data_IF_918461375317
#
_entry.id   IF_918461375317
#
_cell.length_a   1.000
_cell.length_b   1.000
_cell.length_c   1.000
_cell.angle_alpha   90.00
_cell.angle_beta   90.00
_cell.angle_gamma   90.00
#
_symmetry.space_group_name_H-M   'P 1'
#
loop_
_entity.id
_entity.type
_entity.pdbx_description
1 polymer ?
#
# COMPACT_ATOMS: atom_id res chain seq x y z
N UNK A 1 0.05 22.16 -24.14
CA UNK A 1 -0.70 22.57 -23.23
C UNK A 1 -1.51 23.80 -23.80
N UNK A 2 -2.65 23.81 -23.56
CA UNK A 2 -4.02 24.86 -23.97
C UNK A 2 -3.76 25.72 -22.51
N UNK A 3 -4.68 26.93 -22.86
CA UNK A 3 -4.48 27.85 -21.48
C UNK A 3 -5.82 27.09 -20.73
N UNK A 4 -6.65 26.33 -21.10
CA UNK A 4 -7.35 25.54 -19.76
C UNK A 4 -6.18 24.63 -19.29
N UNK A 5 -5.93 23.52 -19.60
CA UNK A 5 -4.62 22.65 -18.61
C UNK A 5 -4.31 23.40 -17.37
N UNK A 6 -3.76 24.79 -17.88
CA UNK A 6 -2.55 25.39 -17.25
C UNK A 6 -3.35 26.41 -15.81
N UNK A 7 -4.80 26.44 -15.86
CA UNK A 7 -5.49 27.26 -15.39
C UNK A 7 -6.22 25.98 -14.39
N UNK A 8 -6.75 24.80 -14.86
CA UNK A 8 -7.42 23.50 -13.83
C UNK A 8 -6.11 23.53 -13.15
N UNK A 9 -4.97 22.99 -13.56
CA UNK A 9 -3.60 22.49 -12.87
C UNK A 9 -3.36 23.63 -11.30
N UNK A 10 -3.32 24.97 -12.23
CA UNK A 10 -3.09 26.20 -11.10
C UNK A 10 -4.40 26.26 -10.22
N UNK A 11 -5.53 26.03 -10.57
CA UNK A 11 -6.49 25.93 -9.32
C UNK A 11 -6.30 24.88 -8.43
N UNK A 12 -5.70 23.29 -9.01
CA UNK A 12 -5.85 22.26 -8.32
C UNK A 12 -4.80 22.30 -7.34
N UNK A 13 -3.26 23.10 -7.53
CA UNK A 13 -2.16 22.92 -7.11
C UNK A 13 -2.43 23.97 -6.37
N UNK A 14 -2.77 25.27 -6.49
CA UNK A 14 -3.38 26.38 -5.70
C UNK A 14 -4.30 26.28 -4.50
N UNK A 15 -5.03 25.49 -4.41
CA UNK A 15 -5.95 24.73 -3.42
C UNK A 15 -4.94 23.98 -2.52
N UNK A 16 -4.40 22.77 -3.00
CA UNK A 16 -3.32 22.09 -2.42
C UNK A 16 -2.32 22.84 -1.21
N UNK A 17 -1.70 23.81 -1.85
CA UNK A 17 -0.92 24.62 -1.16
C UNK A 17 -1.57 25.45 0.04
N UNK A 18 -3.04 25.33 -0.02
CA UNK A 18 -3.41 26.07 1.47
C UNK A 18 -4.27 24.96 2.68
N UNK A 19 -3.42 23.72 2.52
CA UNK A 19 -3.70 22.75 3.87
C UNK A 19 -5.32 22.36 3.09
N UNK A 20 -5.84 22.25 2.20
CA UNK A 20 -7.54 21.81 2.10
C UNK A 20 -7.47 20.34 2.16
N UNK A 21 -8.26 19.64 2.33
CA UNK A 21 -8.24 18.15 2.21
C UNK A 21 -8.37 17.62 0.70
N UNK A 22 -7.55 17.51 0.49
CA UNK A 22 -7.09 16.43 -1.27
C UNK A 22 -8.56 16.56 -1.84
N UNK A 23 -9.58 15.43 -0.81
CA UNK A 23 -10.77 15.56 -1.89
C UNK A 23 -11.75 17.00 -1.84
N UNK A 24 -11.58 17.72 -1.45
CA UNK A 24 -12.41 19.27 -1.42
C UNK A 24 -11.63 19.92 -2.62
N UNK A 25 -10.02 19.68 -2.57
CA UNK A 25 -9.27 20.43 -3.67
C UNK A 25 -9.69 19.57 -5.28
N UNK A 26 -9.85 18.54 -5.31
CA UNK A 26 -10.37 17.85 -6.05
C UNK A 26 -11.74 18.02 -6.98
N UNK A 27 -12.43 18.21 -5.68
CA UNK A 27 -14.35 18.74 -6.31
C UNK A 27 -14.23 19.76 -6.64
N UNK A 28 -13.61 20.77 -6.07
CA UNK A 28 -13.31 21.94 -5.95
C UNK A 28 -12.85 22.58 -7.22
N UNK A 29 -11.69 22.44 -7.46
CA UNK A 29 -11.38 21.97 -9.30
C UNK A 29 -12.61 21.31 -10.58
N UNK A 30 -12.78 20.54 -10.04
CA UNK A 30 -14.01 19.87 -11.07
C UNK A 30 -14.85 20.67 -11.33
N UNK A 31 -15.30 20.91 -9.98
CA UNK A 31 -16.58 21.87 -10.27
C UNK A 31 -16.66 23.04 -10.53
N UNK A 32 -15.72 23.61 -10.58
CA UNK A 32 -14.87 24.81 -11.41
C UNK A 32 -14.33 25.33 -12.56
N UNK A 33 -13.81 23.61 -13.04
CA UNK A 33 -13.25 23.11 -14.45
C UNK A 33 -14.64 23.17 -15.49
N UNK A 34 -15.99 22.39 -14.97
CA UNK A 34 -17.38 22.10 -15.37
C UNK A 34 -17.92 23.70 -15.45
N UNK A 35 -17.60 24.43 -15.01
CA UNK A 35 -18.53 26.12 -15.21
C UNK A 35 -17.92 26.30 -16.14
N UNK A 36 -16.19 26.98 -16.09
CA UNK A 36 -15.42 27.63 -16.44
C UNK A 36 -15.17 26.98 -17.80
N UNK A 37 -15.15 25.45 -18.20
CA UNK A 37 -14.78 24.67 -19.24
C UNK A 37 -15.75 24.06 -20.29
N UNK A 38 -17.03 23.68 -19.57
CA UNK A 38 -18.38 23.07 -19.96
C UNK A 38 -19.50 23.60 -20.15
N UNK A 39 -19.90 23.69 -21.33
CA UNK A 39 -21.34 23.48 -21.25
C UNK A 39 -22.29 22.82 -20.48
N UNK A 40 -22.09 21.95 -19.60
CA UNK A 40 -22.72 21.10 -19.00
C UNK A 40 -23.30 21.16 -17.90
N UNK A 41 -24.69 20.51 -17.55
CA UNK A 41 -25.11 21.21 -16.33
C UNK A 41 -24.10 20.66 -14.61
N UNK A 42 -24.07 21.55 -13.92
CA UNK A 42 -23.35 20.80 -12.97
C UNK A 42 -24.30 20.02 -12.02
N UNK A 43 -25.56 19.35 -12.17
CA UNK A 43 -26.20 18.22 -11.78
C UNK A 43 -25.31 17.02 -12.23
N UNK A 44 -24.44 16.84 -13.55
CA UNK A 44 -23.84 15.50 -14.04
C UNK A 44 -22.79 15.23 -13.27
N UNK A 45 -21.87 16.70 -12.35
CA UNK A 45 -21.01 16.21 -11.53
C UNK A 45 -21.37 15.60 -10.43
N UNK A 46 -22.73 16.15 -9.69
CA UNK A 46 -23.22 15.33 -8.39
C UNK A 46 -23.84 13.92 -9.07
N UNK A 47 -24.07 13.70 -10.41
CA UNK A 47 -24.23 12.44 -10.72
C UNK A 47 -23.43 11.43 -10.61
N UNK A 48 -22.12 12.05 -10.94
CA UNK A 48 -20.94 11.37 -11.24
C UNK A 48 -20.35 11.32 -9.68
N UNK A 49 -20.32 12.27 -8.83
CA UNK A 49 -19.94 11.61 -7.42
C UNK A 49 -20.69 10.73 -6.98
N UNK A 50 -22.18 10.44 -7.02
CA UNK A 50 -22.95 9.16 -6.11
C UNK A 50 -22.60 8.01 -7.07
N UNK A 51 -22.57 8.05 -8.05
CA UNK A 51 -22.18 7.26 -8.81
C UNK A 51 -20.77 6.18 -8.54
N UNK A 52 -20.04 7.21 -8.43
CA UNK A 52 -18.43 6.74 -8.26
C UNK A 52 -18.52 6.05 -6.87
N UNK A 53 -19.11 6.30 -6.13
CA UNK A 53 -19.61 6.10 -4.50
C UNK A 53 -20.06 4.62 -4.95
N UNK A 54 -21.27 4.00 -5.41
CA UNK A 54 -21.94 3.22 -5.97
C UNK A 54 -21.22 1.87 -6.66
N UNK A 55 -19.88 1.56 -6.14
CA UNK A 55 -19.08 0.81 -7.09
C UNK A 55 -18.51 -0.43 -5.98
N UNK A 56 -19.53 -1.41 -6.56
CA UNK A 56 -18.97 -3.17 -5.84
C UNK A 56 -17.63 -3.61 -5.07
N UNK A 57 -16.81 -2.86 -6.07
CA UNK A 57 -15.54 -3.07 -5.86
C UNK A 57 -15.50 -2.22 -4.64
N UNK A 58 -15.61 -0.98 -4.36
CA UNK A 58 -15.06 -0.38 -3.17
C UNK A 58 -15.90 -1.64 -1.54
N UNK A 59 -16.49 -2.18 -1.91
CA UNK A 59 -16.77 -2.99 -0.49
C UNK A 59 -15.36 -3.89 -0.18
N UNK A 60 -14.70 -3.82 -0.89
CA UNK A 60 -13.83 -4.73 -0.47
C UNK A 60 -12.77 -4.07 0.34
N UNK A 61 -12.40 -2.77 0.67
CA UNK A 61 -11.93 -1.57 1.00
C UNK A 61 -12.36 -1.65 2.27
N UNK A 62 -13.89 -1.27 2.43
CA UNK A 62 -14.16 -1.21 3.70
C UNK A 62 -14.47 -2.69 4.60
N UNK A 63 -14.41 -3.66 4.18
CA UNK A 63 -14.14 -5.09 5.00
C UNK A 63 -12.86 -5.10 5.36
N UNK A 64 -11.77 -5.27 4.62
CA UNK A 64 -10.74 -5.13 4.74
C UNK A 64 -10.19 -3.74 6.24
N UNK A 65 -10.42 -2.20 5.97
CA UNK A 65 -10.57 -1.03 7.02
C UNK A 65 -10.90 -2.47 8.20
N UNK A 66 -12.03 -2.91 8.43
CA UNK A 66 -12.65 -3.68 9.43
C UNK A 66 -12.07 -4.38 9.97
N UNK A 67 -11.73 -5.73 8.84
CA UNK A 67 -10.83 -6.71 9.29
C UNK A 67 -9.74 -6.12 10.35
N UNK A 68 -8.56 -5.48 9.42
CA UNK A 68 -7.35 -4.70 10.37
C UNK A 68 -7.67 -4.35 11.42
N UNK A 69 -8.63 -3.22 11.52
CA UNK A 69 -9.09 -2.29 12.91
C UNK A 69 -9.55 -3.80 14.48
N UNK A 70 -10.01 -4.72 13.88
CA UNK A 70 -10.25 -5.75 14.83
C UNK A 70 -9.32 -6.43 15.10
N UNK A 71 -8.17 -6.94 14.24
CA UNK A 71 -6.95 -7.68 14.44
C UNK A 71 -5.87 -6.51 15.23
N UNK A 72 -5.95 -5.39 14.93
CA UNK A 72 -5.17 -4.56 15.87
C UNK A 72 -5.48 -4.49 16.75
N UNK A 73 -6.90 -4.29 17.82
CA UNK A 73 -7.42 -4.25 19.01
C UNK A 73 -7.42 -5.34 19.59
N UNK A 74 -7.09 -6.37 19.18
CA UNK A 74 -7.14 -7.94 19.55
C UNK A 74 -5.30 -8.17 19.48
N UNK A 75 -5.14 -9.85 19.80
CA UNK A 75 -3.86 -10.38 19.51
C UNK A 75 -3.55 -10.91 18.21
N UNK A 76 -4.64 -10.75 17.27
CA UNK A 76 -3.90 -11.48 16.27
C UNK A 76 -1.99 -11.18 15.83
N UNK A 77 -2.08 -9.65 15.63
CA UNK A 77 -0.72 -9.18 15.28
C UNK A 77 0.53 -9.46 16.36
N UNK A 78 0.46 -9.70 17.78
CA UNK A 78 1.04 -10.12 18.97
C UNK A 78 1.00 -11.63 18.23
N UNK A 79 0.43 -12.44 17.94
CA UNK A 79 0.65 -13.66 17.27
C UNK A 79 1.32 -13.63 16.25
N UNK A 80 1.12 -13.09 15.01
CA UNK A 80 2.21 -12.93 14.12
C UNK A 80 3.30 -12.40 14.59
N UNK A 81 3.65 -11.48 14.68
CA UNK A 81 4.69 -11.31 15.36
C UNK A 81 5.76 -12.57 15.96
N UNK A 82 5.28 -13.04 17.44
CA UNK A 82 5.42 -14.54 17.94
C UNK A 82 6.27 -15.51 16.52
N UNK A 83 5.03 -15.35 15.97
CA UNK A 83 5.44 -17.08 15.06
C UNK A 83 6.87 -16.33 13.84
N UNK A 84 6.65 -14.90 13.47
CA UNK A 84 7.77 -14.59 13.05
C UNK A 84 9.30 -14.24 13.55
N UNK A 85 9.43 -14.35 14.79
CA UNK A 85 10.11 -14.21 15.75
C UNK A 85 10.56 -15.81 15.93
N UNK A 86 9.64 -16.76 15.88
CA UNK A 86 10.15 -18.44 15.84
C UNK A 86 10.81 -19.06 15.06
N UNK A 87 10.33 -18.58 13.61
CA UNK A 87 11.27 -18.43 12.85
C UNK A 87 12.57 -18.05 12.26
N UNK A 88 13.20 -17.14 12.97
CA UNK A 88 13.90 -16.16 12.28
C UNK A 88 14.93 -15.83 13.51
N UNK A 89 14.60 -15.78 14.62
CA UNK A 89 15.29 -15.34 15.98
C UNK A 89 16.56 -15.74 16.44
N UNK A 90 16.60 -16.51 15.95
CA UNK A 90 18.31 -17.09 15.76
C UNK A 90 19.40 -17.20 14.97
N UNK A 91 18.64 -15.89 14.02
CA UNK A 91 19.81 -16.00 12.60
C UNK A 91 20.52 -14.59 13.67
N UNK A 92 21.70 -13.79 13.03
CA UNK A 92 22.16 -12.72 13.15
C UNK A 92 21.13 -11.83 12.83
N UNK A 93 20.81 -10.75 13.90
CA UNK A 93 19.91 -9.89 13.50
C UNK A 93 18.17 -10.57 13.47
N UNK A 94 17.98 -11.41 13.94
CA UNK A 94 16.73 -12.25 14.16
C UNK A 94 15.03 -11.48 14.70
N UNK A 95 15.62 -10.92 15.57
CA UNK A 95 14.35 -10.11 15.75
C UNK A 95 14.14 -9.04 14.86
N UNK A 96 15.06 -8.46 13.92
CA UNK A 96 14.98 -7.45 13.15
C UNK A 96 14.12 -7.80 11.62
N UNK A 97 14.67 -9.49 11.69
CA UNK A 97 14.10 -9.80 10.17
C UNK A 97 12.67 -10.44 10.94
N UNK A 98 12.44 -10.93 11.79
CA UNK A 98 11.01 -11.16 12.29
C UNK A 98 10.30 -10.07 12.14
N UNK A 99 10.62 -8.85 13.04
CA UNK A 99 9.79 -7.28 12.49
C UNK A 99 10.01 -7.15 10.96
N UNK A 100 10.98 -7.68 10.27
CA UNK A 100 10.11 -7.29 8.40
C UNK A 100 9.13 -8.64 8.24
N UNK A 101 9.14 -10.07 8.38
CA UNK A 101 8.52 -10.75 8.07
C UNK A 101 7.31 -10.94 8.76
N UNK A 102 6.69 -10.08 9.93
CA UNK A 102 5.62 -9.51 10.47
C UNK A 102 5.38 -8.44 9.07
N UNK A 103 5.69 -7.54 9.13
CA UNK A 103 5.25 -6.95 8.14
C UNK A 103 4.88 -7.16 6.99
N UNK A 104 5.34 -7.83 6.62
CA UNK A 104 4.98 -8.87 5.27
C UNK A 104 3.66 -9.69 5.45
N UNK A 105 3.38 -10.26 6.76
CA UNK A 105 2.24 -11.31 7.48
C UNK A 105 1.18 -10.45 7.43
N UNK A 106 1.30 -9.55 8.12
CA UNK A 106 0.40 -8.31 8.69
C UNK A 106 -0.13 -7.31 7.36
N UNK A 107 1.12 -6.99 6.37
CA UNK A 107 0.54 -6.36 5.57
C UNK A 107 -0.25 -7.25 4.80
N UNK A 108 -0.30 -8.54 4.30
CA UNK A 108 -1.28 -9.09 3.43
C UNK A 108 -2.69 -9.46 4.36
N UNK A 109 -3.01 -8.97 5.19
CA UNK A 109 -4.30 -8.78 5.87
C UNK A 109 -4.91 -7.28 5.62
N UNK A 110 -3.92 -6.09 6.18
CA UNK A 110 -3.80 -4.81 6.57
C UNK A 110 -4.15 -4.08 4.76
N UNK A 111 -3.15 -4.36 3.74
CA UNK A 111 -3.84 -3.25 3.01
C UNK A 111 -2.81 -1.86 2.76
N UNK A 112 -2.25 -1.39 3.91
CA UNK A 112 -2.12 -0.58 3.67
C UNK A 112 -0.31 -0.18 4.54
N UNK A 113 0.24 0.53 4.28
CA UNK A 113 1.47 0.62 5.08
C UNK A 113 0.97 1.78 5.99
N UNK A 114 0.39 2.73 6.41
CA UNK A 114 0.23 3.78 7.55
C UNK A 114 -0.48 2.43 9.29
N UNK A 115 -1.35 1.70 8.79
CA UNK A 115 -1.76 0.51 9.35
C UNK A 115 -0.38 0.07 9.92
N UNK A 116 0.19 -0.51 9.41
CA UNK A 116 1.31 -1.26 8.94
C UNK A 116 2.56 -1.01 9.97
N UNK A 117 2.69 0.32 9.90
CA UNK A 117 3.37 1.40 10.18
C UNK A 117 3.30 1.26 11.79
N UNK A 118 1.90 2.06 12.24
CA UNK A 118 1.47 2.28 13.41
C UNK A 118 1.42 0.81 14.62
N UNK A 119 0.73 -0.19 13.56
CA UNK A 119 0.59 -1.61 14.26
C UNK A 119 1.83 -2.32 15.05
N UNK A 120 2.73 -2.07 13.96
CA UNK A 120 4.12 -2.81 13.92
C UNK A 120 5.13 -2.02 14.08
N UNK A 121 5.17 -0.89 14.17
CA UNK A 121 5.92 0.58 15.00
C UNK A 121 6.23 0.69 16.38
N UNK A 122 4.71 0.62 16.42
CA UNK A 122 4.91 1.00 18.10
C UNK A 122 4.89 -0.23 18.81
N UNK A 123 4.79 -1.93 18.64
CA UNK A 123 5.33 -2.51 19.28
C UNK A 123 6.76 -2.90 19.16
N UNK A 124 7.44 -3.09 17.47
CA UNK A 124 8.63 -3.60 17.45
C UNK A 124 10.11 -2.66 17.76
N UNK A 125 9.78 -1.05 17.55
CA UNK A 125 10.42 0.05 17.76
C UNK A 125 11.18 -0.30 19.08
N UNK A 126 10.32 -0.19 20.03
CA UNK A 126 10.72 -0.08 21.49
C UNK A 126 11.27 -1.95 21.77
N UNK A 127 10.98 -2.88 21.39
CA UNK A 127 11.61 -4.10 21.31
C UNK A 127 12.69 -3.89 20.82
N UNK A 128 13.03 -3.71 19.36
CA UNK A 128 14.33 -3.63 19.12
C UNK A 128 15.49 -2.83 19.60
N UNK A 129 15.23 -1.34 20.31
CA UNK A 129 16.37 -0.89 21.01
C UNK A 129 16.61 -1.35 22.24
N UNK A 130 15.47 -2.16 23.02
CA UNK A 130 15.56 -2.90 24.27
C UNK A 130 16.32 -4.04 23.95
N UNK A 131 16.34 -4.65 22.73
CA UNK A 131 17.40 -6.11 22.42
C UNK A 131 18.74 -5.36 21.92
N UNK A 132 19.13 -4.18 22.24
CA UNK A 132 20.88 -3.81 21.58
C UNK A 132 20.82 -3.07 20.38
N UNK A 133 19.43 -2.99 19.58
CA UNK A 133 19.85 -2.82 18.10
C UNK A 133 19.83 -1.29 17.86
N UNK A 134 21.01 -0.76 16.91
CA UNK A 134 21.14 0.65 17.06
C UNK A 134 19.57 1.55 16.79
N UNK A 135 19.68 2.02 17.06
CA UNK A 135 18.22 3.03 17.05
C UNK A 135 17.85 3.58 15.94
N UNK A 136 18.94 4.27 14.81
CA UNK A 136 19.01 4.78 13.23
C UNK A 136 18.65 3.41 12.49
N UNK A 137 19.23 2.17 12.81
CA UNK A 137 18.67 0.96 12.11
C UNK A 137 16.94 0.56 12.32
N UNK A 138 16.75 0.18 13.21
CA UNK A 138 15.31 0.53 14.00
C UNK A 138 14.11 0.91 13.26
N UNK A 139 14.91 2.57 13.57
CA UNK A 139 14.08 3.49 12.74
C UNK A 139 13.73 3.21 11.41
N UNK A 140 14.97 3.05 10.58
CA UNK A 140 14.93 2.51 9.39
C UNK A 140 14.19 1.50 9.06
N UNK A 141 14.45 0.92 9.70
CA UNK A 141 13.75 -0.78 9.27
C UNK A 141 12.10 -0.84 9.25
N UNK A 142 11.80 0.02 10.54
CA UNK A 142 10.23 -0.05 10.66
C UNK A 142 9.76 1.34 10.55
N UNK A 143 10.30 1.96 9.53
CA UNK A 143 9.73 2.94 8.92
C UNK A 143 9.47 2.73 7.50
N UNK A 144 10.38 1.92 6.71
CA UNK A 144 10.34 0.92 5.54
C UNK A 144 9.82 -0.30 5.11
N UNK A 145 9.76 -1.30 5.81
CA UNK A 145 9.11 -2.66 5.83
C UNK A 145 8.15 -2.79 5.81
N UNK A 146 6.98 -1.44 6.34
CA UNK A 146 5.73 -1.84 6.33
C UNK A 146 5.27 -1.38 5.23
N UNK A 147 5.79 -0.74 4.30
CA UNK A 147 5.57 -0.48 2.77
C UNK A 147 5.05 -2.12 2.20
N UNK A 148 5.53 -3.21 2.48
CA UNK A 148 5.30 -4.58 2.31
C UNK A 148 3.63 -4.90 2.40
N UNK A 149 2.93 -3.73 3.24
CA UNK A 149 1.44 -3.74 3.54
C UNK A 149 0.39 -3.35 2.43
N UNK A 150 1.19 -2.59 1.59
CA UNK A 150 0.14 -2.30 0.15
C UNK A 150 1.37 -3.05 -0.82
N UNK A 151 2.39 -3.85 -1.10
CA UNK A 151 2.79 -4.29 -2.06
C UNK A 151 2.58 -5.16 -2.38
N UNK A 152 2.50 -6.28 -0.64
CA UNK A 152 1.73 -7.92 -0.62
C UNK A 152 0.22 -7.44 -1.00
N UNK A 153 -0.89 -8.56 -1.27
CA UNK A 153 -2.08 -8.25 -1.41
C UNK A 153 -2.27 -8.54 -0.41
N UNK A 154 -3.85 -8.45 0.13
CA UNK A 154 -4.79 -7.23 -0.76
C UNK A 154 -4.01 -5.85 -0.25
N UNK A 155 -4.25 -5.10 -1.62
CA UNK A 155 -3.45 -3.50 -1.25
C UNK A 155 -4.68 -2.84 -1.75
N UNK A 156 -5.21 -1.58 -0.54
CA UNK A 156 -6.30 -0.32 -1.33
C UNK A 156 -5.62 0.04 -2.63
N UNK A 157 -4.31 0.16 -2.81
CA UNK A 157 -3.46 1.33 -4.10
C UNK A 157 -4.33 0.36 -5.40
N UNK A 158 -3.61 -1.02 -5.15
CA UNK A 158 -3.94 -2.04 -6.51
C UNK A 158 -5.66 -2.63 -6.88
N UNK A 159 -6.52 -2.09 -5.95
CA UNK A 159 -7.87 -2.05 -5.81
C UNK A 159 -8.60 -1.00 -6.73
N UNK A 160 -7.88 0.37 -6.27
CA UNK A 160 -8.40 1.78 -6.52
C UNK A 160 -7.93 1.42 -8.35
N UNK A 161 -6.63 1.19 -8.31
CA UNK A 161 -6.35 1.21 -9.90
C UNK A 161 -6.70 0.19 -10.90
N UNK A 162 -7.24 -1.05 -10.38
CA UNK A 162 -7.96 -2.15 -10.96
C UNK A 162 -9.58 -1.36 -11.38
N UNK A 163 -9.71 -0.79 -10.38
CA UNK A 163 -11.03 0.22 -10.88
C UNK A 163 -11.16 1.06 -11.90
N UNK A 164 -10.15 2.30 -12.08
CA UNK A 164 -9.54 2.96 -12.78
C UNK A 164 -9.54 2.31 -14.26
N UNK A 165 -8.69 1.45 -14.32
CA UNK A 165 -8.08 0.49 -15.79
C UNK A 165 -8.87 -0.80 -15.90
N UNK A 166 -9.94 -1.30 -15.09
CA UNK A 166 -10.96 -2.31 -15.35
C UNK A 166 -10.02 -3.70 -15.77
N UNK A 167 -8.71 -3.66 -15.28
CA UNK A 167 -8.12 -4.89 -15.14
C UNK A 167 -8.42 -6.02 -14.04
N UNK A 168 -8.39 -6.87 -14.07
CA UNK A 168 -8.58 -8.29 -12.96
C UNK A 168 -8.08 -7.92 -11.67
N UNK A 169 -8.99 -7.35 -10.55
CA UNK A 169 -8.22 -7.24 -9.36
C UNK A 169 -7.24 -8.32 -8.83
N UNK A 170 -7.57 -9.66 -9.12
CA UNK A 170 -6.84 -10.42 -8.53
C UNK A 170 -5.37 -11.08 -9.50
N UNK A 171 -5.82 -10.97 -10.60
CA UNK A 171 -4.62 -11.08 -11.52
C UNK A 171 -3.35 -9.83 -10.72
N UNK A 172 -3.94 -8.51 -10.66
CA UNK A 172 -3.15 -7.96 -10.41
C UNK A 172 -2.47 -7.76 -8.78
N UNK A 173 -3.55 -8.48 -8.16
CA UNK A 173 -2.87 -9.15 -6.67
C UNK A 173 -1.79 -10.14 -6.74
N UNK A 174 -1.78 -10.95 -8.10
CA UNK A 174 -0.72 -11.81 -8.39
C UNK A 174 0.87 -11.26 -8.25
N UNK A 175 0.54 -10.37 -9.29
CA UNK A 175 1.75 -9.39 -9.20
C UNK A 175 2.86 -8.70 -8.16
N UNK A 176 2.17 -8.60 -7.12
CA UNK A 176 2.55 -8.09 -5.87
C UNK A 176 3.04 -8.89 -5.14
N UNK A 177 2.83 -10.00 -5.20
CA UNK A 177 3.68 -11.28 -4.11
C UNK A 177 5.21 -11.59 -4.47
N UNK A 178 5.70 -11.43 -5.72
CA UNK A 178 7.32 -11.33 -5.88
C UNK A 178 8.03 -10.20 -5.55
N UNK A 179 7.83 -9.56 -6.00
CA UNK A 179 8.40 -7.84 -5.47
C UNK A 179 8.16 -7.79 -4.08
N UNK A 180 7.29 -8.20 -3.33
CA UNK A 180 7.09 -8.30 -2.02
C UNK A 180 7.86 -9.50 -1.24
N UNK A 181 8.21 -10.18 -1.86
CA UNK A 181 9.41 -10.94 -0.85
C UNK A 181 10.42 -10.92 -1.41
N UNK A 182 10.83 -10.28 -2.59
CA UNK A 182 11.59 -9.58 -3.09
C UNK A 182 12.70 -8.42 -1.97
N UNK A 183 12.01 -7.74 -1.65
CA UNK A 183 12.10 -6.76 -0.80
C UNK A 183 12.28 -7.48 1.00
N UNK A 184 11.28 -7.98 0.68
CA UNK A 184 11.72 -8.88 2.64
C UNK A 184 12.63 -9.54 2.28
N UNK A 185 13.12 -10.45 1.29
CA UNK A 185 14.06 -10.93 1.08
C UNK A 185 15.52 -10.02 1.04
N UNK A 186 15.55 -9.08 0.44
CA UNK A 186 17.06 -7.84 0.33
C UNK A 186 16.69 -7.33 1.49
N UNK A 187 15.22 -7.26 2.79
CA UNK A 187 16.12 -6.24 3.69
C UNK A 187 16.63 -7.23 4.69
N UNK A 188 15.99 -8.78 5.06
CA UNK A 188 16.71 -9.70 5.51
C UNK A 188 18.42 -10.12 5.50
N UNK A 189 18.22 -10.23 3.92
CA UNK A 189 19.78 -10.19 3.88
C UNK A 189 20.82 -8.89 4.24
N UNK A 190 20.13 -7.69 3.84
CA UNK A 190 20.83 -6.88 4.73
C UNK A 190 21.10 -6.50 5.96
N UNK A 191 19.86 -7.08 6.79
CA UNK A 191 20.26 -7.46 8.12
C UNK A 191 20.73 -8.27 8.53
N UNK A 192 21.15 -9.53 8.04
CA UNK A 192 21.92 -10.67 8.08
C UNK A 192 23.35 -9.77 8.14
N UNK A 193 23.80 -9.19 6.93
CA UNK A 193 25.28 -8.96 6.78
C UNK A 193 25.84 -7.94 7.98
N UNK A 194 24.71 -7.12 8.36
CA UNK A 194 25.20 -6.01 9.78
C UNK A 194 25.43 -6.62 10.53
N UNK A 195 24.92 -7.67 11.13
CA UNK A 195 24.45 -7.92 12.55
C UNK A 195 25.46 -9.44 12.40
N UNK A 196 25.46 -10.28 11.28
CA UNK A 196 26.62 -11.01 11.45
C UNK A 196 27.89 -11.43 12.05
N UNK A 197 28.80 -10.07 12.79
CA UNK A 197 29.45 -10.08 13.45
C UNK A 197 29.91 -8.85 14.51
N UNK A 198 28.40 -8.99 14.93
CA UNK A 198 27.89 -7.96 16.25
C UNK A 198 27.64 -8.93 16.94
N UNK A 199 28.81 -9.39 18.32
CA UNK A 199 28.28 -10.14 19.58
C UNK A 199 27.13 -9.51 20.74
N UNK A 200 27.18 -8.04 20.09
CA UNK A 200 26.66 -7.45 21.51
C UNK A 200 25.07 -7.49 21.41
N UNK A 201 24.36 -8.22 20.00
CA UNK A 201 22.56 -8.42 19.81
C UNK A 201 22.92 -9.94 20.65
N UNK A 202 21.93 -10.54 21.91
CA UNK A 202 21.29 -11.11 22.14
C UNK A 202 20.43 -12.03 21.13
N UNK A 203 21.27 -13.38 20.45
CA UNK A 203 21.12 -14.34 19.62
C UNK A 203 19.78 -14.62 20.63
N UNK A 204 18.53 -15.62 20.17
CA UNK A 204 18.16 -16.93 20.54
C UNK A 204 18.59 -17.67 20.40
N UNK A 205 18.70 -19.08 20.93
CA UNK A 205 19.09 -20.39 20.86
C UNK A 205 17.99 -20.70 19.86
N UNK A 206 18.94 -21.49 18.79
CA UNK A 206 17.98 -21.97 17.46
C UNK A 206 16.85 -22.81 18.64
N UNK A 207 15.65 -22.69 18.11
CA UNK A 207 14.44 -23.41 18.86
C UNK A 207 14.28 -24.70 18.74
N UNK A 208 14.22 -25.72 19.59
CA UNK A 208 13.42 -26.69 19.33
C UNK A 208 12.16 -27.22 18.57
N UNK A 209 12.15 -28.12 17.74
CA UNK A 209 11.17 -28.53 16.84
C UNK A 209 9.96 -28.23 18.07
N UNK A 210 9.87 -28.60 18.76
CA UNK A 210 8.97 -28.59 20.20
C UNK A 210 8.23 -27.21 20.43
N UNK A 211 9.43 -26.32 20.73
CA UNK A 211 9.17 -24.90 20.69
C UNK A 211 8.61 -24.52 19.55
N UNK A 212 9.29 -24.21 18.50
CA UNK A 212 8.65 -23.87 17.14
C UNK A 212 6.85 -24.58 16.80
N UNK A 213 6.99 -25.63 17.25
CA UNK A 213 5.45 -26.46 16.81
C UNK A 213 4.12 -26.13 17.51
N UNK A 214 4.84 -25.61 18.88
CA UNK A 214 4.03 -24.87 20.16
C UNK A 214 3.54 -23.31 19.78
N UNK A 215 4.36 -22.62 18.96
CA UNK A 215 4.23 -21.13 18.80
C UNK A 215 3.52 -21.35 17.90
N UNK A 216 3.79 -22.14 16.65
CA UNK A 216 2.94 -22.05 15.56
C UNK A 216 1.57 -22.61 15.94
N UNK A 217 1.22 -23.56 16.79
CA UNK A 217 -0.29 -24.27 16.80
C UNK A 217 -0.76 -22.69 17.63
N UNK A 218 -0.16 -22.17 18.70
CA UNK A 218 -0.53 -20.47 19.58
C UNK A 218 -0.97 -19.53 17.99
N UNK A 219 -0.14 -19.63 17.15
CA UNK A 219 -0.17 -18.47 16.07
C UNK A 219 -1.19 -19.42 14.95
N UNK A 220 -1.70 -20.67 15.15
CA UNK A 220 -2.22 -21.16 14.18
C UNK A 220 -3.10 -20.07 13.36
N UNK A 221 -4.19 -19.86 14.07
CA UNK A 221 -5.41 -19.12 13.77
C UNK A 221 -5.32 -17.96 13.33
N UNK A 222 -4.08 -17.25 13.96
CA UNK A 222 -3.74 -15.80 12.82
C UNK A 222 -3.18 -15.60 12.06
N UNK A 223 -2.36 -17.18 11.76
CA UNK A 223 -1.83 -17.43 10.36
C UNK A 223 -3.15 -17.92 9.41
N UNK A 224 -4.31 -18.58 9.59
CA UNK A 224 -5.25 -18.82 8.61
C UNK A 224 -5.73 -17.59 8.07
N UNK A 225 -6.00 -16.41 8.39
CA UNK A 225 -6.06 -15.26 8.16
C UNK A 225 -5.45 -15.08 6.28
N UNK A 226 -4.43 -14.84 6.65
CA UNK A 226 -3.64 -14.79 4.86
C UNK A 226 -4.14 -16.12 4.16
N UNK A 227 -4.00 -16.83 4.73
CA UNK A 227 -4.17 -18.92 3.49
C UNK A 227 -5.64 -18.44 3.98
N UNK A 228 -6.94 -18.09 4.58
CA UNK A 228 -7.67 -17.71 3.89
C UNK A 228 -8.86 -16.90 2.92
N UNK A 229 -8.02 -15.63 2.68
CA UNK A 229 -7.57 -14.74 1.73
C UNK A 229 -7.27 -14.94 0.47
N UNK A 230 -5.97 -15.22 0.92
CA UNK A 230 -5.17 -16.32 -0.48
C UNK A 230 -5.83 -17.10 -1.21
N UNK A 231 -6.03 -18.29 -0.15
CA UNK A 231 -6.57 -19.58 -0.71
C UNK A 231 -8.12 -19.53 -1.45
N UNK A 232 -8.54 -18.49 -0.57
CA UNK A 232 -9.94 -18.24 -1.50
C UNK A 232 -10.37 -17.91 -2.46
N UNK A 233 -9.36 -16.42 -2.38
CA UNK A 233 -9.16 -15.87 -3.83
C UNK A 233 -8.57 -16.92 -5.60
N UNK A 234 -7.62 -16.92 -4.88
CA UNK A 234 -6.83 -17.78 -6.00
C UNK A 234 -7.13 -19.20 -6.28
N UNK A 235 -7.67 -19.25 -5.26
CA UNK A 235 -8.52 -20.72 -5.70
C UNK A 235 -9.96 -20.57 -6.84
N UNK A 236 -10.47 -19.65 -6.97
CA UNK A 236 -10.99 -19.06 -7.27
C UNK A 236 -12.94 -19.32 -6.49
N UNK A 237 -12.68 -19.85 -5.20
CA UNK A 237 -13.99 -20.04 -4.18
C UNK A 237 -14.38 -18.76 -4.24
N UNK A 238 -13.66 -17.90 -3.47
CA UNK A 238 -13.97 -16.43 -3.45
C UNK A 238 -14.05 -14.90 -4.47
N UNK A 239 -14.62 -14.65 -4.78
CA UNK A 239 -14.03 -13.06 -4.89
C UNK A 239 -13.60 -12.29 -4.28
N UNK A 240 -12.77 -11.59 -4.79
CA UNK A 240 -11.99 -10.45 -3.11
C UNK A 240 -12.90 -9.97 -2.25
N UNK A 241 -13.98 -9.21 -2.82
CA UNK A 241 -15.18 -8.80 -1.91
C UNK A 241 -15.64 -10.16 -1.02
N UNK A 242 -15.75 -10.94 -1.05
CA UNK A 242 -16.22 -12.30 -0.79
C UNK A 242 -14.89 -12.55 0.23
N UNK A 243 -14.22 -12.64 -0.01
CA UNK A 243 -12.32 -12.84 0.52
C UNK A 243 -12.31 -11.67 1.93
N UNK A 244 -12.95 -10.71 1.87
CA UNK A 244 -12.64 -9.47 3.00
C UNK A 244 -13.94 -9.79 3.54
N UNK A 245 -14.90 -10.17 3.56
CA UNK A 245 -16.27 -10.16 4.26
C UNK A 245 -15.73 -11.54 5.17
N UNK A 246 -15.27 -12.42 4.14
CA UNK A 246 -14.39 -13.80 5.02
C UNK A 246 -13.55 -13.83 6.08
N UNK A 247 -12.79 -13.17 5.45
CA UNK A 247 -11.73 -12.24 6.60
C UNK A 247 -11.98 -11.51 7.78
N UNK A 248 -13.40 -10.84 7.11
CA UNK A 248 -13.51 -9.99 8.47
C UNK A 248 -14.20 -10.85 9.94
N UNK A 249 -15.03 -11.98 9.58
CA UNK A 249 -15.78 -12.70 10.15
C UNK A 249 -14.78 -13.66 10.69
N UNK A 250 -14.31 -13.86 10.02
CA UNK A 250 -13.39 -15.41 10.91
C UNK A 250 -12.90 -14.25 11.73
N UNK A 251 -11.56 -12.83 11.52
CA UNK A 251 -11.27 -12.29 11.86
C UNK A 251 -11.62 -11.72 13.49
N UNK A 252 -13.02 -11.71 13.76
CA UNK A 252 -14.21 -11.25 14.75
C UNK A 252 -14.48 -12.55 15.47
N UNK A 253 -14.58 -13.62 14.96
CA UNK A 253 -14.72 -15.16 15.86
C UNK A 253 -13.46 -15.45 16.31
N UNK A 254 -12.01 -15.45 15.63
CA UNK A 254 -10.79 -16.10 16.27
C UNK A 254 -10.73 -14.40 18.14
N UNK A 255 -10.87 -13.61 17.40
CA UNK A 255 -10.74 -12.51 18.49
C UNK A 255 -11.54 -12.68 20.16
N UNK A 256 -12.86 -12.73 19.80
CA UNK A 256 -13.71 -12.86 20.48
C UNK A 256 -13.81 -14.33 21.31
N UNK A 257 -13.67 -15.17 20.41
CA UNK A 257 -13.92 -16.52 20.96
C UNK A 257 -12.88 -17.01 21.31
N UNK A 258 -12.18 -17.32 20.56
CA UNK A 258 -11.02 -18.11 20.60
C UNK A 258 -9.92 -17.67 21.56
N UNK A 259 -9.15 -16.39 20.87
CA UNK A 259 -7.85 -15.51 21.51
C UNK A 259 -9.12 -14.82 23.18
N UNK A 260 -10.43 -14.95 23.22
CA UNK A 260 -10.77 -13.95 24.09
C UNK A 260 -9.98 -12.55 24.68
N UNK A 261 -9.49 -12.28 23.42
CA UNK A 261 -8.74 -10.84 23.95
C UNK A 261 -8.96 -9.65 22.90
N UNK A 262 -10.61 -9.38 22.53
CA UNK A 262 -11.62 -8.40 22.57
C UNK A 262 -12.78 -8.96 23.12
N UNK A 263 -13.56 -7.38 23.83
CA UNK A 263 -14.57 -7.19 24.05
C UNK A 263 -15.82 -7.16 23.22
N UNK A 264 -16.78 -7.81 23.47
CA UNK A 264 -18.21 -7.39 22.47
C UNK A 264 -18.38 -5.71 22.83
N UNK A 265 -18.07 -5.32 23.62
CA UNK A 265 -18.73 -3.78 23.69
C UNK A 265 -17.62 -2.82 23.21
N UNK A 266 -16.44 -3.41 22.55
CA UNK A 266 -15.13 -2.72 21.92
C UNK A 266 -15.14 -2.74 20.47
N UNK A 267 -16.79 -3.71 20.02
CA UNK A 267 -17.06 -4.01 18.30
C UNK A 267 -17.33 -3.03 18.57
N UNK A 268 -18.42 -2.24 19.04
CA UNK A 268 -18.76 -0.66 18.35
C UNK A 268 -17.68 0.22 18.40
N UNK A 269 -16.77 0.26 18.84
CA UNK A 269 -16.12 2.07 18.68
C UNK A 269 -14.98 0.97 17.58
N UNK A 270 -15.00 0.20 17.38
CA UNK A 270 -13.90 -0.91 16.35
C UNK A 270 -14.70 -0.50 14.92
N UNK A 271 -16.18 -0.56 15.10
CA UNK A 271 -16.79 -0.46 13.82
C UNK A 271 -17.42 0.89 13.08
N UNK A 272 -17.31 2.20 14.26
CA UNK A 272 -17.65 3.24 14.04
C UNK A 272 -16.24 3.56 13.35
N UNK A 273 -15.08 3.45 14.08
CA UNK A 273 -13.72 4.06 13.69
C UNK A 273 -13.33 3.47 12.44
N UNK A 274 -14.18 2.03 11.52
CA UNK A 274 -13.85 1.91 10.49
C UNK A 274 -14.44 2.36 9.39
N UNK A 275 -15.72 2.88 9.91
CA UNK A 275 -16.68 3.17 8.84
C UNK A 275 -16.32 4.38 8.78
N UNK A 276 -15.88 5.64 9.67
CA UNK A 276 -15.33 6.67 9.17
C UNK A 276 -14.18 6.88 8.59
N UNK A 277 -13.08 5.58 8.67
CA UNK A 277 -11.91 5.69 8.01
C UNK A 277 -12.07 5.76 6.32
N UNK A 278 -13.20 4.68 6.46
CA UNK A 278 -14.05 3.86 4.98
C UNK A 278 -14.38 5.28 4.28
N UNK A 279 -15.31 5.90 4.65
CA UNK A 279 -16.12 7.02 4.40
C UNK A 279 -15.09 8.08 4.03
N UNK A 280 -13.84 8.11 4.88
CA UNK A 280 -12.93 9.42 4.15
C UNK A 280 -12.29 9.10 2.75
N UNK A 281 -11.73 7.46 2.87
CA UNK A 281 -11.82 6.76 1.38
C UNK A 281 -12.45 7.25 0.13
N UNK A 282 -13.80 6.55 0.65
CA UNK A 282 -14.90 6.79 -0.28
C UNK A 282 -14.77 8.21 -0.93
N UNK A 283 -15.23 9.15 -0.12
CA UNK A 283 -15.30 10.95 -0.38
C UNK A 283 -13.83 11.52 -1.43
N UNK A 284 -12.49 10.61 -1.09
CA UNK A 284 -11.57 10.71 -1.85
C UNK A 284 -11.81 10.21 -3.10
N UNK A 285 -12.57 9.20 -3.61
CA UNK A 285 -12.10 8.45 -4.31
C UNK A 285 -13.95 9.17 -5.62
N UNK A 286 -14.52 9.75 -4.76
CA UNK A 286 -15.71 10.33 -5.50
C UNK A 286 -15.46 11.69 -5.97
N UNK A 287 -14.52 12.94 -5.28
CA UNK A 287 -13.47 13.62 -5.52
C UNK A 287 -12.70 13.86 -6.39
N UNK A 288 -11.62 12.70 -6.83
CA UNK A 288 -11.18 12.01 -7.94
C UNK A 288 -11.76 11.63 -9.18
N UNK A 289 -12.95 10.59 -9.12
CA UNK A 289 -13.40 10.30 -10.08
C UNK A 289 -14.20 11.91 -10.82
N UNK A 290 -14.71 12.71 -10.11
CA UNK A 290 -15.54 13.61 -10.76
C UNK A 290 -14.00 14.66 -11.07
N UNK A 291 -13.49 14.83 -10.49
CA UNK A 291 -11.67 15.45 -11.34
C UNK A 291 -11.16 14.28 -12.78
N UNK A 292 -10.90 13.54 -12.49
CA UNK A 292 -10.90 12.33 -13.96
C UNK A 292 -12.13 12.70 -14.99
N UNK A 293 -13.11 12.54 -14.60
CA UNK A 293 -14.32 13.56 -15.61
C UNK A 293 -13.55 14.27 -16.28
N UNK A 294 -13.95 15.54 -15.35
CA UNK A 294 -13.21 16.85 -16.17
C UNK A 294 -12.39 16.66 -16.98
N UNK A 295 -11.17 15.82 -16.86
CA UNK A 295 -10.08 15.59 -17.64
C UNK A 295 -9.91 15.18 -18.60
N UNK A 296 -11.23 13.96 -18.59
CA UNK A 296 -11.62 13.68 -19.65
C UNK A 296 -12.41 14.18 -21.12
N UNK A 297 -13.42 14.94 -20.10
CA UNK A 297 -13.83 16.21 -21.14
C UNK A 297 -13.47 17.08 -21.62
N UNK A 298 -12.15 17.65 -21.27
CA UNK A 298 -11.53 18.70 -21.66
C UNK A 298 -10.26 18.19 -22.85
N UNK A 299 -10.28 16.34 -22.81
CA UNK A 299 -9.22 15.69 -23.85
C UNK A 299 -7.70 15.49 -23.23
N UNK A 300 -7.65 16.48 -21.84
CA UNK A 300 -6.11 16.56 -21.21
C UNK A 300 -5.60 15.19 -21.12
N UNK A 301 -5.73 13.77 -21.00
CA UNK A 301 -4.61 13.19 -21.31
C UNK A 301 -4.51 12.77 -22.61
N UNK A 302 -5.20 12.74 -23.40
CA UNK A 302 -4.98 12.79 -24.97
C UNK A 302 -3.89 13.69 -25.28
N UNK A 303 -4.35 14.88 -24.81
CA UNK A 303 -3.01 16.40 -25.50
C UNK A 303 -1.50 16.13 -24.41
N UNK A 304 -1.72 15.13 -23.32
CA UNK A 304 -0.48 14.90 -22.45
C UNK A 304 0.09 13.98 -23.11
N UNK A 305 -0.41 13.00 -23.40
CA UNK A 305 -0.39 11.40 -24.33
C UNK A 305 0.54 12.08 -25.71
N UNK A 306 -0.11 12.86 -26.61
CA UNK A 306 0.62 13.29 -27.69
C UNK A 306 1.97 14.13 -27.02
N UNK A 307 2.20 14.89 -26.41
CA UNK A 307 3.19 15.76 -25.82
C UNK A 307 4.52 14.54 -25.23
N UNK A 308 3.99 13.87 -24.74
CA UNK A 308 4.87 12.42 -23.91
C UNK A 308 5.86 12.35 -25.35
N UNK A 309 4.93 11.69 -26.35
CA UNK A 309 5.03 10.80 -27.20
C UNK A 309 5.88 11.61 -28.52
N UNK A 310 5.91 12.97 -28.51
CA UNK A 310 6.74 13.21 -29.06
C UNK A 310 7.91 13.47 -28.67
N UNK A 311 8.10 13.66 -27.21
CA UNK A 311 9.49 13.86 -26.79
C UNK A 311 9.73 12.62 -26.53
N UNK A 312 9.09 11.07 -26.10
CA UNK A 312 9.98 10.19 -25.70
C UNK A 312 9.26 9.15 -26.56
N UNK A 313 10.65 8.22 -27.37
CA UNK A 313 10.09 7.15 -28.29
C UNK A 313 10.27 5.78 -27.58
N UNK A 314 10.66 5.60 -26.81
CA UNK A 314 11.17 4.38 -26.43
C UNK A 314 10.65 4.14 -24.65
N UNK A 315 9.70 3.06 -24.63
CA UNK A 315 8.56 2.40 -23.95
C UNK A 315 9.67 2.32 -22.19
N UNK A 316 11.00 2.14 -22.72
CA UNK A 316 12.32 2.13 -21.23
C UNK A 316 12.11 3.59 -20.80
N UNK A 317 12.37 4.38 -21.64
CA UNK A 317 12.65 5.72 -21.21
C UNK A 317 11.36 6.13 -20.36
N UNK A 318 9.99 6.11 -21.15
CA UNK A 318 9.13 6.47 -20.64
C UNK A 318 8.82 5.80 -19.06
N UNK A 319 9.25 4.38 -18.72
CA UNK A 319 9.15 3.51 -17.64
C UNK A 319 9.80 4.53 -16.99
N UNK A 320 11.39 5.08 -16.97
CA UNK A 320 11.82 5.74 -16.44
C UNK A 320 11.52 7.16 -16.15
N UNK A 321 11.09 7.65 -17.06
CA UNK A 321 10.34 9.06 -16.68
C UNK A 321 8.69 8.81 -15.88
N UNK A 322 8.38 8.20 -15.97
CA UNK A 322 7.10 7.58 -14.83
C UNK A 322 7.60 7.31 -13.72
N UNK A 323 8.70 6.71 -13.31
CA UNK A 323 9.53 6.21 -11.62
C UNK A 323 9.62 7.42 -11.37
N UNK A 324 10.52 8.09 -11.68
CA UNK A 324 11.01 9.85 -11.39
C UNK A 324 9.67 10.22 -10.74
N UNK A 325 8.90 10.41 -11.76
CA UNK A 325 7.05 11.04 -11.63
C UNK A 325 6.58 10.96 -10.31
N UNK A 326 6.36 9.41 -10.07
CA UNK A 326 5.85 8.69 -9.25
C UNK A 326 6.71 8.52 -7.97
N UNK A 327 8.01 8.83 -7.31
CA UNK A 327 8.61 9.06 -6.82
C UNK A 327 8.47 9.93 -6.31
N UNK A 328 8.35 11.23 -6.86
CA UNK A 328 7.61 12.12 -6.47
C UNK A 328 6.58 12.85 -6.09
N UNK A 329 5.75 12.32 -6.67
CA UNK A 329 4.14 12.57 -6.08
C UNK A 329 4.00 11.24 -5.03
N UNK A 330 4.44 10.41 -4.92
CA UNK A 330 4.21 9.89 -3.81
C UNK A 330 4.96 10.29 -2.23
N UNK A 331 6.15 11.33 -2.71
CA UNK A 331 6.70 12.05 -1.31
C UNK A 331 5.59 13.21 -0.52
N UNK A 332 4.44 13.49 -1.53
CA UNK A 332 3.58 14.08 -1.33
C UNK A 332 2.10 13.96 -1.27
N UNK A 333 1.50 13.14 -1.61
CA UNK A 333 0.46 12.87 -1.79
C UNK A 333 0.57 11.14 -1.69
N UNK A 334 -0.52 11.29 -0.84
CA UNK A 334 -1.24 9.44 0.02
C UNK A 334 -1.09 8.61 -1.65
N UNK A 335 -1.17 7.50 -1.60
CA UNK A 335 -1.26 6.13 -2.45
C UNK A 335 -2.75 6.44 -2.91
N UNK A 336 -3.65 6.81 -2.55
CA UNK A 336 -5.16 7.09 -3.01
C UNK A 336 -5.25 7.94 -3.69
N UNK A 337 -5.31 9.23 -3.31
CA UNK A 337 -5.03 9.84 -4.25
C UNK A 337 -4.47 10.44 -5.10
N UNK A 338 -2.85 9.66 -5.56
CA UNK A 338 -2.35 9.56 -6.55
C UNK A 338 -2.46 8.45 -7.01
N UNK A 339 -2.74 7.42 -6.93
CA UNK A 339 -3.73 6.49 -8.20
C UNK A 339 -5.05 6.76 -8.74
N UNK A 340 -5.98 7.60 -8.01
CA UNK A 340 -7.30 8.00 -8.46
C UNK A 340 -7.16 9.35 -9.33
N UNK A 341 -5.77 10.56 -9.28
CA UNK A 341 -5.87 11.62 -9.91
C UNK A 341 -4.64 11.36 -11.45
N UNK A 342 -3.56 9.78 -11.31
CA UNK A 342 -2.99 9.93 -11.96
C UNK A 342 -2.99 9.42 -13.01
N UNK A 343 -4.22 7.90 -12.63
CA UNK A 343 -4.41 6.93 -12.99
C UNK A 343 -4.70 7.31 -14.44
N UNK A 344 -6.00 7.77 -14.82
CA UNK A 344 -6.63 7.90 -15.91
C UNK A 344 -5.79 8.76 -17.23
N UNK A 345 -5.02 9.44 -16.37
CA UNK A 345 -3.78 10.23 -17.17
C UNK A 345 -3.01 9.54 -17.85
N UNK A 346 -2.19 8.48 -16.89
CA UNK A 346 -1.83 7.44 -17.83
C UNK A 346 -1.95 6.23 -19.13
N UNK A 347 -3.40 5.82 -18.63
CA UNK A 347 -3.75 4.90 -18.91
C UNK A 347 -3.60 5.06 -20.98
N UNK A 348 -3.97 6.48 -21.92
CA UNK A 348 -3.40 6.54 -22.89
C UNK A 348 -2.33 6.10 -22.76
N UNK A 349 -1.41 6.73 -22.13
CA UNK A 349 0.43 6.40 -22.30
C UNK A 349 0.67 4.92 -22.29
N UNK A 350 0.34 4.47 -21.66
CA UNK A 350 0.10 3.25 -21.81
C UNK A 350 0.11 2.41 -23.07
N UNK A 351 -1.40 2.46 -23.08
CA UNK A 351 -1.71 2.15 -24.41
C UNK A 351 -1.12 2.36 -25.62
N UNK A 352 -0.22 3.49 -25.84
CA UNK A 352 0.70 4.19 -26.75
C UNK A 352 1.83 3.66 -26.88
N UNK A 353 2.23 3.48 -26.01
CA UNK A 353 3.67 2.45 -25.86
C UNK A 353 3.77 0.50 -25.64
N UNK A 354 2.74 0.30 -25.73
CA UNK A 354 2.05 -1.54 -25.62
C UNK A 354 2.46 -1.53 -24.44
N UNK A 355 2.59 -0.90 -23.16
CA UNK A 355 3.05 -1.35 -21.76
C UNK A 355 0.99 -1.88 -21.12
N UNK A 356 1.79 -3.21 -20.49
CA UNK A 356 0.86 -3.95 -20.25
C UNK A 356 0.30 -2.94 -18.75
N UNK A 357 -1.16 -2.71 -18.51
CA UNK A 357 -1.57 -2.14 -17.30
C UNK A 357 -1.74 -2.79 -15.98
N UNK A 358 -2.00 -4.11 -16.23
CA UNK A 358 -1.27 -4.73 -14.94
C UNK A 358 0.17 -4.45 -14.51
N UNK A 359 0.90 -4.54 -15.19
CA UNK A 359 2.64 -4.02 -14.61
C UNK A 359 2.26 -2.97 -14.39
N UNK A 360 1.82 -2.14 -15.03
CA UNK A 360 2.32 -0.60 -14.44
C UNK A 360 1.68 -0.24 -13.30
N UNK A 361 0.45 -0.89 -13.20
CA UNK A 361 -0.26 -0.92 -11.58
C UNK A 361 0.90 -1.59 -10.64
N UNK A 362 0.98 -2.33 -10.82
CA UNK A 362 2.11 -2.77 -9.42
C UNK A 362 3.18 -1.89 -9.69
N UNK A 363 4.02 -1.23 -10.63
CA UNK A 363 4.80 -0.54 -10.61
C UNK A 363 4.25 1.13 -9.56
N UNK A 364 3.28 1.63 -10.39
CA UNK A 364 2.43 2.62 -9.52
C UNK A 364 2.60 2.54 -7.94
N UNK A 365 2.21 1.12 -7.70
CA UNK A 365 1.97 1.06 -6.26
C UNK A 365 3.52 0.46 -4.94
N UNK A 366 4.39 0.01 -5.98
CA UNK A 366 5.53 -0.23 -5.33
C UNK A 366 6.12 1.38 -5.36
N UNK A 367 6.16 2.15 -6.11
CA UNK A 367 6.51 3.33 -5.94
C UNK A 367 6.17 4.24 -5.48
N UNK A 368 4.80 4.37 -5.53
CA UNK A 368 3.81 5.36 -4.08
C UNK A 368 4.55 5.02 -2.82
N UNK A 369 4.62 3.65 -2.63
CA UNK A 369 4.79 3.06 -1.14
C UNK A 369 6.39 3.49 -0.96
N UNK A 370 7.05 3.28 -1.84
CA UNK A 370 9.20 3.92 -1.85
C UNK A 370 8.47 5.61 -1.37
N UNK A 371 8.01 6.31 -2.16
CA UNK A 371 7.66 7.75 -2.14
C UNK A 371 6.88 7.70 -0.74
N UNK A 372 6.34 7.37 -0.21
CA UNK A 372 5.54 7.51 1.62
C UNK A 372 7.11 7.22 2.73
N UNK A 373 8.08 6.63 2.24
CA UNK A 373 9.78 6.49 2.97
C UNK A 373 10.46 7.89 2.39
N UNK A 374 10.24 8.49 1.20
CA UNK A 374 10.86 9.60 0.79
C UNK A 374 10.66 10.92 0.95
N UNK A 375 11.92 11.25 1.74
CA UNK A 375 11.56 13.27 2.03
C UNK A 375 10.93 13.89 0.60
N UNK A 376 10.33 14.90 0.89
CA UNK A 376 10.98 15.73 2.10
C UNK A 376 9.14 15.46 2.90
N UNK A 377 8.54 15.11 2.49
CA UNK A 377 7.31 14.82 3.36
C UNK A 377 6.73 13.58 3.70
N UNK A 378 7.38 12.29 3.18
CA UNK A 378 6.76 10.88 3.21
C UNK A 378 5.81 10.82 4.41
N UNK A 379 4.61 10.16 4.51
CA UNK A 379 3.82 10.41 5.58
C UNK A 379 4.43 9.36 6.96
N UNK A 380 5.16 7.83 5.90
CA UNK A 380 5.59 7.55 6.77
C UNK A 380 7.16 7.67 7.75
N UNK A 381 7.28 8.49 7.30
CA UNK A 381 8.42 9.49 8.14
C UNK A 381 8.13 9.97 9.48
N UNK A 382 7.01 10.58 9.26
CA UNK A 382 6.49 11.60 9.81
C UNK A 382 5.88 10.70 11.34
N UNK A 383 5.16 9.26 10.89
CA UNK A 383 4.43 8.17 12.01
C UNK A 383 5.38 7.86 13.02
N UNK A 384 6.61 7.63 11.86
CA UNK A 384 8.04 6.71 12.87
C UNK A 384 8.56 7.60 13.86
N UNK A 385 9.01 8.89 13.27
CA UNK A 385 9.45 10.09 13.91
C UNK A 385 8.75 10.34 15.48
N UNK A 386 7.45 10.53 15.08
CA UNK A 386 6.49 10.73 15.69
C UNK A 386 6.60 9.82 17.13
N UNK A 387 6.61 8.43 16.44
CA UNK A 387 6.78 6.86 17.53
C UNK A 387 7.93 6.93 18.39
N UNK A 388 9.28 7.78 17.72
CA UNK A 388 10.44 7.46 18.21
C UNK A 388 10.91 8.80 18.25
N UNK A 389 9.90 9.94 19.05
CA UNK A 389 10.53 10.67 19.40
C UNK A 389 11.69 11.69 18.94
N UNK A 390 11.89 11.39 16.93
CA UNK A 390 12.90 12.20 16.54
C UNK A 390 12.31 12.75 15.55
N UNK A 391 13.44 13.75 14.89
CA UNK A 391 13.13 14.87 14.04
C UNK A 391 13.18 14.24 12.74
N UNK A 392 12.70 14.99 11.64
CA UNK A 392 12.41 13.99 10.14
C UNK A 392 13.45 14.05 9.72
N UNK A 393 14.97 14.84 10.05
CA UNK A 393 16.16 14.76 9.28
C UNK A 393 16.44 13.45 9.79
N UNK A 394 16.84 13.09 11.27
CA UNK A 394 17.18 11.60 11.37
C UNK A 394 16.43 10.79 11.10
N UNK A 395 15.05 10.40 11.05
CA UNK A 395 14.27 9.60 9.97
C UNK A 395 14.90 8.97 8.83
N UNK A 396 14.94 10.55 8.10
CA UNK A 396 15.04 10.62 6.71
C UNK A 396 16.87 10.16 6.38
N UNK A 397 17.44 10.13 7.02
CA UNK A 397 19.08 9.26 7.10
C UNK A 397 19.10 8.26 7.35
N UNK A 398 18.24 7.66 8.46
CA UNK A 398 17.77 6.04 8.97
C UNK A 398 16.97 5.21 7.45
N UNK A 399 16.13 5.77 7.14
CA UNK A 399 15.78 4.86 5.83
C UNK A 399 16.71 4.69 4.34
N UNK A 400 17.59 5.19 4.34
CA UNK A 400 18.55 5.53 3.04
C UNK A 400 18.65 4.10 2.56
N UNK A 401 19.19 3.53 3.37
CA UNK A 401 19.78 1.59 3.25
C UNK A 401 18.26 0.57 2.52
N UNK A 402 17.49 1.03 3.14
CA UNK A 402 16.24 0.13 2.70
C UNK A 402 15.91 1.09 1.76
N UNK A 403 15.40 1.93 1.27
CA UNK A 403 14.63 2.82 0.61
C UNK A 403 15.60 2.42 -0.89
N UNK A 404 17.22 2.00 -1.04
CA UNK A 404 17.73 2.03 -1.95
C UNK A 404 17.75 0.24 -2.63
N UNK A 405 17.37 -0.60 -1.53
CA UNK A 405 16.92 -2.24 -1.65
C UNK A 405 15.68 -2.16 -2.49
N UNK A 406 14.88 -1.12 -1.91
CA UNK A 406 13.30 -1.33 -2.26
C UNK A 406 13.48 -0.60 -4.13
N UNK A 407 14.28 0.63 -3.94
CA UNK A 407 14.37 1.04 -5.64
C UNK A 407 14.73 0.08 -6.36
N UNK A 408 15.83 -0.43 -6.17
CA UNK A 408 16.69 -1.83 -6.69
C UNK A 408 15.59 -3.10 -7.33
N UNK A 409 14.87 -3.44 -6.27
CA UNK A 409 13.38 -3.86 -6.44
C UNK A 409 12.73 -3.57 -7.50
N UNK A 410 11.72 -2.00 -7.67
CA UNK A 410 11.03 -1.43 -8.17
C UNK A 410 12.53 -1.58 -9.67
N UNK A 411 13.48 -0.76 -10.06
CA UNK A 411 14.09 -1.56 -11.27
C UNK A 411 13.83 -2.87 -12.16
N UNK A 412 14.32 -3.83 -11.10
CA UNK A 412 13.98 -4.98 -11.59
C UNK A 412 12.77 -5.19 -12.01
N UNK A 413 11.47 -5.43 -11.32
CA UNK A 413 10.32 -4.94 -11.60
C UNK A 413 9.90 -4.17 -12.76
N UNK A 414 10.67 -2.93 -12.85
CA UNK A 414 9.90 -2.36 -13.55
C UNK A 414 10.48 -2.72 -15.37
N UNK A 415 11.56 -2.91 -15.32
CA UNK A 415 12.37 -3.51 -16.61
C UNK A 415 12.11 -5.17 -17.08
N UNK A 416 11.80 -5.97 -16.32
CA UNK A 416 11.58 -7.22 -16.13
C UNK A 416 9.93 -8.17 -16.23
N UNK A 417 9.10 -7.25 -16.45
CA UNK A 417 8.06 -7.84 -17.08
C UNK A 417 7.49 -8.83 -16.77
N UNK A 418 7.96 -9.77 -17.49
CA UNK A 418 7.77 -11.43 -17.47
C UNK A 418 8.13 -12.17 -15.99
N UNK A 419 8.77 -11.18 -15.37
CA UNK A 419 8.99 -11.93 -13.97
C UNK A 419 7.87 -11.68 -12.88
N UNK A 420 7.56 -11.05 -13.33
CA UNK A 420 5.77 -10.49 -12.38
C UNK A 420 4.53 -10.71 -12.97
N UNK A 421 4.20 -11.15 -14.41
CA UNK A 421 3.42 -11.37 -14.80
C UNK A 421 3.43 -12.87 -14.95
N UNK A 422 4.20 -13.54 -14.70
CA UNK A 422 3.83 -15.02 -15.05
C UNK A 422 3.42 -15.53 -14.25
N UNK A 423 2.69 -14.94 -13.02
CA UNK A 423 2.12 -15.61 -12.09
C UNK A 423 0.62 -15.15 -12.55
N UNK A 424 -0.08 -13.95 -12.87
CA UNK A 424 -1.20 -13.89 -13.53
C UNK A 424 -1.43 -14.84 -14.79
N UNK A 425 -0.30 -14.82 -15.67
CA UNK A 425 -0.87 -16.04 -16.56
C UNK A 425 -0.41 -17.20 -16.02
N UNK A 426 0.16 -17.53 -15.40
CA UNK A 426 -0.03 -18.93 -14.94
C UNK A 426 -1.65 -19.74 -14.26
N UNK A 427 -2.38 -18.41 -13.58
CA UNK A 427 -3.55 -18.46 -13.33
C UNK A 427 -4.55 -18.36 -13.99
N UNK A 428 -4.15 -17.72 -15.57
CA UNK A 428 -5.23 -17.52 -16.59
C UNK A 428 -6.01 -16.10 -16.61
N UNK A 429 -5.01 -15.06 -15.34
CA UNK A 429 -5.72 -13.83 -15.71
C UNK A 429 -4.99 -12.97 -16.94
N UNK A 430 -4.31 -13.75 -17.83
CA UNK A 430 -3.03 -12.71 -18.83
C UNK A 430 -3.11 -13.68 -19.65
N UNK A 431 -3.59 -12.99 -21.16
CA UNK A 431 -3.33 -14.29 -22.67
C UNK A 431 -1.50 -14.11 -22.41
#
# INVERSE_FOLDING_TARGET
METSDLIILSILLGCMATYIPVFMCLFFTAALGFVIFTDLPLLLLAQTLFRSMDNFALVVVLFFILCWNIMTAGSIVEKLIKVANALVSWLPGGLGMAGVLACGLFGAISGSTVATVVALGGFMIPALIKNGYPEKYTIGLMTTSPNLGVIIPPSIGMILFSMISNVSLEGLFLTGFLPGVMIMFGVCVYTYVIFRNRTEITRLPVPNLKETLAVLKEGFWSLMLPVIIFGGIFSGAFTANEAAVVACVYAFIVEIFIHKSMKLSQVKEITISSAVTSATLLIIVAGATCFGRLLTLESIPGRITETVLSAIQSPMLFLFAMNVLLLFVGMFMDIISATMILGPVFLPMLQAFDISWMHFGLIMTVNLAIGYCTPPMGVSLYITGAMANRNLIYVSKAVVPFIIIQMLVLGIITYMPDMVLWLPKFFGYLE
#
